data_IF_475432511007
#
_entry.id   IF_475432511007
#
_cell.length_a   1.000
_cell.length_b   1.000
_cell.length_c   1.000
_cell.angle_alpha   90.00
_cell.angle_beta   90.00
_cell.angle_gamma   90.00
#
_symmetry.space_group_name_H-M   'P 1'
#
loop_
_entity.id
_entity.type
_entity.pdbx_description
1 polymer ?
#
# COMPACT_ATOMS: atom_id res chain seq x y z
N UNK A 1 -25.06 -20.83 -23.29
CA UNK A 1 -24.08 -20.68 -23.94
C UNK A 1 -23.29 -18.38 -24.03
N UNK A 2 -22.86 -18.36 -23.08
CA UNK A 2 -22.21 -17.26 -22.89
C UNK A 2 -22.42 -15.65 -24.35
N UNK A 3 -23.31 -15.08 -24.09
CA UNK A 3 -22.60 -14.09 -24.98
C UNK A 3 -21.55 -13.14 -24.06
N UNK A 4 -20.07 -13.19 -25.16
CA UNK A 4 -18.99 -12.81 -24.64
C UNK A 4 -18.57 -11.17 -25.69
N UNK A 5 -18.06 -9.96 -24.56
CA UNK A 5 -17.70 -9.08 -25.48
C UNK A 5 -16.68 -8.30 -25.05
N UNK A 6 -15.69 -7.51 -25.97
CA UNK A 6 -14.60 -7.00 -25.30
C UNK A 6 -14.39 -5.50 -25.24
N UNK A 7 -14.68 -4.86 -24.18
CA UNK A 7 -14.45 -3.93 -23.90
C UNK A 7 -12.82 -3.15 -23.60
N UNK A 8 -12.79 -1.91 -24.21
CA UNK A 8 -11.08 -1.10 -24.67
C UNK A 8 -11.97 0.36 -24.36
N UNK A 9 -11.60 0.57 -23.07
CA UNK A 9 -11.84 1.82 -22.95
C UNK A 9 -10.99 2.68 -22.95
N UNK A 10 -11.01 3.88 -23.36
CA UNK A 10 -10.04 5.09 -23.91
C UNK A 10 -10.02 4.85 -25.11
N UNK A 11 -9.38 4.15 -25.89
CA UNK A 11 -9.55 4.30 -27.61
C UNK A 11 -10.16 3.65 -27.97
N UNK A 12 -11.61 3.32 -27.15
CA UNK A 12 -12.89 3.10 -27.88
C UNK A 12 -13.84 4.40 -27.16
N UNK A 13 -15.30 4.56 -27.76
CA UNK A 13 -16.48 5.73 -26.99
C UNK A 13 -16.72 4.63 -25.94
N UNK A 14 -16.43 3.80 -25.55
CA UNK A 14 -17.13 2.54 -24.66
C UNK A 14 -16.73 2.76 -23.17
N UNK A 15 -17.40 2.48 -21.79
CA UNK A 15 -16.94 3.18 -20.43
C UNK A 15 -17.05 1.88 -19.84
N UNK A 16 -15.82 1.52 -19.03
CA UNK A 16 -16.55 0.55 -17.52
C UNK A 16 -18.03 0.73 -16.46
N UNK A 17 -17.77 2.22 -16.80
CA UNK A 17 -19.04 3.20 -16.04
C UNK A 17 -20.31 2.60 -16.58
N UNK A 18 -20.88 2.81 -17.88
CA UNK A 18 -21.76 2.27 -19.03
C UNK A 18 -21.33 0.70 -18.77
N UNK A 19 -20.63 -0.24 -18.94
CA UNK A 19 -20.80 -0.98 -18.61
C UNK A 19 -21.23 -2.08 -17.19
N UNK A 20 -20.61 -1.06 -16.23
CA UNK A 20 -21.23 -1.71 -14.98
C UNK A 20 -22.90 -0.70 -14.73
N UNK A 21 -22.98 0.07 -15.07
CA UNK A 21 -24.80 0.06 -15.85
C UNK A 21 -25.38 -0.72 -16.12
N UNK A 22 -24.71 -1.60 -17.19
CA UNK A 22 -25.46 -2.29 -18.02
C UNK A 22 -25.02 -3.58 -17.12
N UNK A 23 -24.13 -4.06 -16.12
CA UNK A 23 -24.25 -5.39 -15.48
C UNK A 23 -25.35 -5.30 -14.04
N UNK A 24 -25.83 -3.65 -13.79
CA UNK A 24 -26.70 -3.77 -12.66
C UNK A 24 -28.37 -3.75 -13.59
N UNK A 25 -28.27 -3.86 -15.01
CA UNK A 25 -29.57 -4.42 -15.50
C UNK A 25 -29.82 -5.88 -15.83
N UNK A 26 -29.28 -6.40 -14.77
CA UNK A 26 -29.38 -7.86 -14.97
C UNK A 26 -30.88 -8.34 -14.77
N UNK A 27 -32.18 -9.13 -15.60
CA UNK A 27 -33.42 -9.47 -14.94
C UNK A 27 -33.16 -10.41 -13.76
N UNK A 28 -34.55 -9.65 -13.08
CA UNK A 28 -34.55 -10.24 -12.04
C UNK A 28 -33.01 -10.68 -10.46
N UNK A 29 -32.18 -9.76 -10.59
CA UNK A 29 -30.99 -9.16 -9.49
C UNK A 29 -31.53 -9.67 -8.55
N UNK A 30 -30.51 -10.64 -8.24
CA UNK A 30 -30.86 -11.24 -6.97
C UNK A 30 -29.31 -11.19 -5.63
N UNK A 31 -28.08 -11.04 -6.78
CA UNK A 31 -26.85 -11.00 -6.07
C UNK A 31 -25.79 -10.16 -6.50
N UNK A 32 -25.21 -9.44 -6.11
CA UNK A 32 -24.07 -8.41 -6.27
C UNK A 32 -22.78 -9.00 -5.94
N UNK A 33 -21.98 -8.98 -6.85
CA UNK A 33 -19.92 -8.98 -6.24
C UNK A 33 -18.87 -7.98 -6.67
N UNK A 34 -18.95 -7.18 -5.58
CA UNK A 34 -18.24 -5.75 -6.50
C UNK A 34 -16.94 -6.19 -5.85
N UNK A 35 -15.35 -7.05 -6.81
CA UNK A 35 -14.55 -7.42 -6.42
C UNK A 35 -13.39 -6.75 -6.83
N UNK A 36 -12.53 -5.43 -5.86
CA UNK A 36 -11.78 -4.52 -6.65
C UNK A 36 -10.50 -4.54 -5.89
N UNK A 37 -9.11 -4.22 -6.64
CA UNK A 37 -8.02 -3.66 -5.37
C UNK A 37 -8.30 -2.36 -4.90
N UNK A 38 -8.48 -1.43 -5.65
CA UNK A 38 -8.93 0.40 -5.37
C UNK A 38 -10.39 0.48 -5.71
N UNK A 39 -10.47 1.55 -4.36
CA UNK A 39 -12.04 2.15 -4.34
C UNK A 39 -11.72 3.53 -3.47
N UNK A 40 -11.80 4.46 -4.23
CA UNK A 40 -12.36 5.69 -4.33
C UNK A 40 -13.33 6.39 -4.49
N UNK A 41 -13.66 7.46 -3.91
CA UNK A 41 -14.90 8.32 -3.37
C UNK A 41 -16.04 8.63 -4.77
N UNK A 42 -14.71 9.35 -5.90
CA UNK A 42 -15.05 9.40 -7.44
C UNK A 42 -15.58 7.82 -7.98
N UNK A 43 -14.84 7.01 -7.69
CA UNK A 43 -15.29 6.13 -8.31
C UNK A 43 -17.10 5.12 -7.85
N UNK A 44 -16.90 4.96 -6.59
CA UNK A 44 -18.38 5.32 -6.00
C UNK A 44 -19.09 5.74 -6.28
N UNK A 45 -19.03 7.30 -6.33
CA UNK A 45 -20.02 8.77 -6.78
C UNK A 45 -20.55 8.11 -8.17
N UNK A 46 -19.49 7.49 -9.11
CA UNK A 46 -20.60 7.23 -10.51
C UNK A 46 -21.24 6.49 -10.72
N UNK A 47 -21.37 5.36 -9.80
CA UNK A 47 -21.77 4.14 -9.41
C UNK A 47 -23.02 4.12 -8.76
N UNK A 48 -22.72 5.20 -7.51
CA UNK A 48 -23.55 5.08 -5.99
C UNK A 48 -25.14 5.01 -6.77
N UNK A 49 -25.90 5.82 -7.34
CA UNK A 49 -27.31 5.08 -7.53
C UNK A 49 -27.46 3.89 -8.27
N UNK A 50 -26.91 3.41 -8.70
CA UNK A 50 -27.00 2.09 -9.33
C UNK A 50 -27.02 1.17 -7.96
N UNK A 51 -25.80 1.08 -7.09
CA UNK A 51 -25.94 0.58 -5.55
C UNK A 51 -27.04 0.47 -4.45
N UNK A 52 -27.58 2.52 -4.78
CA UNK A 52 -28.32 2.80 -3.69
C UNK A 52 -29.93 1.79 -4.29
N UNK A 53 -29.92 1.55 -5.51
CA UNK A 53 -31.30 0.42 -5.27
C UNK A 53 -31.31 -0.85 -4.88
N UNK A 54 -30.15 -0.98 -4.93
CA UNK A 54 -30.14 -2.66 -5.10
C UNK A 54 -29.32 -2.93 -3.55
N UNK A 55 -28.40 -2.01 -2.79
CA UNK A 55 -27.49 -2.07 -1.39
C UNK A 55 -27.69 -3.39 -1.05
N UNK A 56 -28.91 -3.85 -0.52
CA UNK A 56 -28.86 -4.95 0.62
C UNK A 56 -28.29 -6.28 -0.12
N UNK A 57 -28.35 -6.34 -1.52
CA UNK A 57 -28.02 -7.44 -2.17
C UNK A 57 -26.39 -7.26 -2.73
N UNK A 58 -25.62 -6.13 -2.77
CA UNK A 58 -24.03 -6.13 -3.04
C UNK A 58 -23.35 -6.16 -1.80
N UNK A 59 -22.19 -6.96 -2.20
CA UNK A 59 -21.40 -7.20 -1.46
C UNK A 59 -19.87 -6.51 -2.40
N UNK A 60 -19.05 -6.22 -1.65
CA UNK A 60 -17.99 -5.33 -1.89
C UNK A 60 -16.73 -5.83 -0.99
N UNK A 61 -16.13 -6.62 -2.11
CA UNK A 61 -14.37 -6.75 -1.66
C UNK A 61 -13.48 -6.07 -1.75
N UNK A 62 -12.90 -5.42 -0.98
CA UNK A 62 -11.98 -4.19 -1.60
C UNK A 62 -10.88 -4.15 -1.04
N UNK A 63 -9.42 -4.43 -1.68
CA UNK A 63 -8.14 -4.26 -1.13
C UNK A 63 -7.80 -3.17 -0.38
N UNK A 64 -7.18 -2.88 0.45
CA UNK A 64 -6.45 -2.07 1.44
C UNK A 64 -4.89 -2.16 1.82
N UNK A 65 -4.09 -1.61 2.41
CA UNK A 65 -2.83 -1.47 2.06
C UNK A 65 -2.02 -1.19 1.17
N UNK A 66 -2.78 -0.30 0.41
CA UNK A 66 -2.30 0.03 -0.86
C UNK A 66 -1.86 1.62 -1.35
N UNK A 67 -2.29 2.51 -0.56
CA UNK A 67 -2.61 3.84 -0.55
C UNK A 67 -3.61 4.68 -1.50
N UNK A 68 -4.78 3.81 -2.62
CA UNK A 68 -5.49 3.79 -3.26
C UNK A 68 -6.57 3.76 -2.70
N UNK A 69 -6.99 3.17 -1.90
CA UNK A 69 -8.04 2.13 -1.30
C UNK A 69 -8.30 3.37 -0.40
N UNK A 70 -9.37 4.42 -0.47
CA UNK A 70 -9.94 5.40 0.33
C UNK A 70 -10.97 5.55 1.47
N UNK A 71 -10.70 6.02 2.84
CA UNK A 71 -11.74 6.13 3.62
C UNK A 71 -13.08 6.43 3.20
N UNK A 72 -13.44 7.68 2.38
CA UNK A 72 -14.32 8.15 2.16
C UNK A 72 -14.89 7.33 0.67
N UNK A 73 -14.41 6.56 0.15
CA UNK A 73 -14.91 5.96 -0.59
C UNK A 73 -15.67 4.24 0.15
N UNK A 74 -15.10 3.59 0.95
CA UNK A 74 -15.48 2.88 2.15
C UNK A 74 -16.89 3.41 2.89
N UNK A 75 -16.66 4.59 3.18
CA UNK A 75 -17.68 5.36 3.78
C UNK A 75 -19.18 5.24 2.59
N UNK A 76 -18.47 6.13 1.76
CA UNK A 76 -19.83 6.01 0.61
C UNK A 76 -20.35 4.63 0.30
N UNK A 77 -19.70 3.54 0.37
CA UNK A 77 -20.81 1.95 -0.14
C UNK A 77 -21.26 1.77 0.87
N UNK A 78 -20.82 2.12 2.62
CA UNK A 78 -21.01 1.66 3.46
C UNK A 78 -22.79 2.70 3.78
N UNK A 79 -22.22 3.79 3.11
CA UNK A 79 -23.54 4.88 3.52
C UNK A 79 -24.67 4.32 2.69
N UNK A 80 -24.41 3.90 1.37
CA UNK A 80 -25.65 3.09 0.94
C UNK A 80 -26.22 2.38 1.25
N UNK A 81 -25.68 1.40 2.43
CA UNK A 81 -25.79 -0.04 2.58
C UNK A 81 -25.37 -1.16 2.40
N UNK A 82 -24.38 -1.27 1.76
CA UNK A 82 -23.91 -2.32 0.94
C UNK A 82 -22.60 -2.81 1.94
N UNK A 83 -22.78 -4.62 1.62
CA UNK A 83 -22.17 -5.02 2.51
C UNK A 83 -20.38 -5.06 2.01
N UNK A 84 -20.13 -4.15 2.28
CA UNK A 84 -18.19 -3.63 2.66
C UNK A 84 -17.50 -4.49 3.55
N UNK A 85 -16.38 -5.72 2.50
CA UNK A 85 -15.62 -6.20 2.96
C UNK A 85 -14.26 -5.96 3.08
N UNK A 86 -13.75 -5.25 3.67
CA UNK A 86 -11.52 -5.11 3.59
C UNK A 86 -11.17 -6.25 3.09
N UNK A 87 -10.03 -6.53 2.31
CA UNK A 87 -8.84 -7.80 1.86
C UNK A 87 -7.76 -7.01 2.77
N UNK A 88 -7.24 -7.42 3.38
CA UNK A 88 -5.82 -6.98 4.12
C UNK A 88 -4.71 -8.33 3.90
N UNK A 89 -4.11 -8.39 2.93
CA UNK A 89 -2.82 -9.62 2.93
C UNK A 89 -1.60 -9.31 3.55
N UNK A 90 -1.85 -8.32 4.90
CA UNK A 90 -1.08 -8.52 6.20
C UNK A 90 0.39 -7.42 5.64
N UNK A 91 0.78 -6.99 4.02
CA UNK A 91 2.27 -6.77 3.79
C UNK A 91 1.84 -5.92 2.51
N UNK A 92 2.70 -5.66 2.07
CA UNK A 92 2.70 -4.07 1.05
C UNK A 92 3.12 -5.13 -0.33
N UNK A 93 4.06 -6.30 -0.40
CA UNK A 93 4.46 -7.55 -1.27
C UNK A 93 3.04 -8.19 -2.16
N UNK A 94 2.11 -8.57 -1.59
CA UNK A 94 1.01 -8.99 -2.05
C UNK A 94 0.26 -7.97 -2.28
N UNK A 95 -0.66 -7.78 -3.08
CA UNK A 95 -1.80 -7.38 -2.87
C UNK A 95 -3.09 -7.85 -3.77
N UNK A 96 -4.49 -7.84 -2.61
CA UNK A 96 -5.27 -8.00 -2.99
C UNK A 96 -5.85 -7.70 -4.85
N UNK A 97 -5.58 -7.73 -5.93
CA UNK A 97 -5.68 -7.23 -6.94
C UNK A 97 -6.82 -8.05 -7.79
N UNK A 98 -7.86 -8.03 -7.87
CA UNK A 98 -8.85 -9.04 -8.76
C UNK A 98 -10.10 -7.46 -8.80
N UNK A 99 -10.37 -7.23 -10.28
CA UNK A 99 -11.34 -6.81 -10.71
C UNK A 99 -12.55 -7.12 -11.37
N UNK A 100 -13.52 -7.24 -10.61
CA UNK A 100 -14.42 -8.57 -11.15
C UNK A 100 -15.56 -7.47 -10.73
N UNK A 101 -16.55 -7.42 -11.36
CA UNK A 101 -18.07 -6.56 -11.03
C UNK A 101 -18.90 -8.18 -11.41
N UNK A 102 -19.77 -8.53 -10.74
CA UNK A 102 -20.60 -9.78 -10.93
C UNK A 102 -21.98 -9.29 -10.21
N UNK A 103 -23.01 -9.49 -10.81
CA UNK A 103 -24.50 -9.39 -10.87
C UNK A 103 -25.11 -10.60 -11.56
N UNK A 104 -25.79 -11.38 -10.26
CA UNK A 104 -26.35 -12.69 -10.89
C UNK A 104 -27.81 -12.25 -10.68
N UNK A 105 -28.79 -12.84 -11.47
CA UNK A 105 -30.24 -13.16 -11.13
C UNK A 105 -30.46 -14.18 -11.40
N UNK A 106 -31.88 -14.55 -11.40
CA UNK A 106 -32.53 -15.75 -11.30
C UNK A 106 -32.48 -16.47 -12.78
N UNK A 107 -31.99 -16.17 -13.68
CA UNK A 107 -31.88 -16.84 -15.09
C UNK A 107 -30.69 -16.45 -15.84
N UNK A 108 -30.01 -15.63 -15.11
CA UNK A 108 -28.94 -14.37 -15.94
C UNK A 108 -27.86 -14.54 -15.27
N UNK A 109 -27.10 -14.35 -15.45
CA UNK A 109 -25.84 -13.37 -15.04
C UNK A 109 -25.19 -12.47 -15.37
N UNK A 110 -23.97 -11.44 -15.15
CA UNK A 110 -23.53 -10.84 -16.01
C UNK A 110 -22.25 -10.52 -15.35
N UNK A 111 -20.97 -10.98 -15.81
CA UNK A 111 -19.77 -10.50 -15.27
C UNK A 111 -18.66 -9.69 -15.95
N UNK A 112 -17.96 -8.86 -15.59
CA UNK A 112 -16.67 -8.03 -16.29
C UNK A 112 -15.86 -8.14 -15.23
N UNK A 113 -14.90 -8.86 -16.39
CA UNK A 113 -13.93 -9.04 -15.64
C UNK A 113 -12.62 -8.19 -16.25
N UNK A 114 -11.39 -8.12 -15.47
CA UNK A 114 -10.15 -7.14 -16.69
C UNK A 114 -9.63 -5.94 -15.45
N UNK A 115 -9.17 -5.23 -16.19
CA UNK A 115 -8.06 -3.76 -15.37
C UNK A 115 -8.49 -2.75 -14.36
N UNK A 116 -10.12 -2.55 -14.52
CA UNK A 116 -10.58 -1.50 -14.15
C UNK A 116 -11.15 -1.40 -12.69
N UNK A 117 -10.45 -1.07 -12.08
CA UNK A 117 -10.86 -0.77 -10.74
C UNK A 117 -12.05 0.18 -10.47
N UNK A 118 -12.90 0.33 -8.82
CA UNK A 118 -13.64 1.30 -8.25
C UNK A 118 -12.98 2.77 -8.39
N UNK A 119 -12.91 3.35 -9.08
CA UNK A 119 -12.16 4.49 -9.23
C UNK A 119 -12.59 5.54 -10.45
N UNK A 120 -12.68 6.73 -10.28
CA UNK A 120 -12.97 7.61 -11.34
C UNK A 120 -12.15 7.19 -12.85
N UNK A 121 -10.75 6.70 -12.73
CA UNK A 121 -9.78 6.42 -13.39
C UNK A 121 -10.39 5.08 -14.07
N UNK A 122 -10.14 3.87 -13.48
CA UNK A 122 -11.13 2.48 -13.76
C UNK A 122 -12.00 2.57 -14.71
N UNK A 123 -12.74 3.57 -13.97
CA UNK A 123 -14.54 3.51 -14.49
C UNK A 123 -14.51 4.29 -15.75
N UNK A 124 -14.12 5.25 -16.12
CA UNK A 124 -14.06 6.27 -17.49
C UNK A 124 -12.68 6.80 -17.81
N UNK A 125 -11.65 7.56 -16.50
CA UNK A 125 -10.33 8.38 -17.20
C UNK A 125 -9.86 7.87 -17.78
N UNK A 126 -9.17 6.47 -17.51
CA UNK A 126 -7.79 5.19 -18.06
C UNK A 126 -8.12 4.57 -19.28
N UNK A 127 -7.66 4.14 -19.79
CA UNK A 127 -7.32 3.04 -21.08
C UNK A 127 -7.11 1.55 -19.78
N UNK A 128 -8.47 1.15 -20.34
CA UNK A 128 -8.91 0.00 -19.32
C UNK A 128 -9.01 -0.80 -20.35
N UNK A 129 -9.07 -2.39 -20.00
CA UNK A 129 -9.82 -3.94 -21.05
C UNK A 129 -10.50 -4.83 -19.81
N UNK A 130 -11.58 -5.42 -20.17
CA UNK A 130 -12.11 -6.23 -19.64
C UNK A 130 -12.93 -7.06 -20.91
N UNK A 131 -13.13 -8.26 -20.29
CA UNK A 131 -14.21 -8.84 -20.87
C UNK A 131 -15.48 -9.09 -20.23
N UNK A 132 -16.55 -8.80 -21.13
CA UNK A 132 -18.16 -9.08 -20.61
C UNK A 132 -18.53 -10.00 -20.94
N UNK A 133 -19.30 -10.68 -19.55
CA UNK A 133 -19.41 -11.99 -20.14
C UNK A 133 -21.40 -11.97 -19.77
N UNK A 134 -22.26 -11.47 -20.77
CA UNK A 134 -23.85 -12.04 -20.31
C UNK A 134 -24.15 -13.67 -20.48
N UNK A 135 -24.51 -14.27 -19.21
CA UNK A 135 -24.43 -15.90 -19.03
C UNK A 135 -25.87 -16.34 -18.83
N UNK A 136 -26.29 -17.73 -19.54
CA UNK A 136 -27.34 -17.80 -19.54
C UNK A 136 -27.60 -19.25 -18.28
N UNK A 137 -27.83 -18.79 -17.16
CA UNK A 137 -27.83 -19.89 -16.27
C UNK A 137 -28.93 -21.09 -16.51
N UNK A 138 -29.25 -21.29 -17.36
CA UNK A 138 -30.62 -22.72 -18.00
C UNK A 138 -28.83 -23.14 -18.57
N UNK A 139 -27.95 -22.34 -19.56
CA UNK A 139 -26.57 -23.33 -20.04
C UNK A 139 -26.22 -24.05 -18.84
N UNK A 140 -25.38 -25.19 -18.76
CA UNK A 140 -24.67 -25.77 -17.55
C UNK A 140 -23.46 -25.07 -17.24
N UNK A 141 -22.60 -24.75 -18.64
CA UNK A 141 -21.25 -24.10 -18.30
C UNK A 141 -21.41 -23.04 -17.74
N UNK A 142 -22.14 -22.06 -18.48
CA UNK A 142 -22.70 -20.83 -17.78
C UNK A 142 -23.33 -20.69 -16.44
N UNK A 143 -23.82 -21.92 -16.11
CA UNK A 143 -24.61 -21.89 -14.57
C UNK A 143 -22.90 -22.51 -13.47
N UNK A 144 -22.17 -23.26 -13.80
CA UNK A 144 -21.16 -23.46 -13.34
C UNK A 144 -19.72 -22.56 -13.29
N UNK A 145 -19.96 -21.48 -14.04
CA UNK A 145 -18.79 -20.41 -14.15
C UNK A 145 -19.29 -19.73 -12.97
N UNK A 146 -20.70 -19.30 -13.18
CA UNK A 146 -21.51 -18.52 -11.94
C UNK A 146 -21.36 -19.07 -10.23
N UNK A 147 -21.54 -20.01 -10.34
CA UNK A 147 -21.46 -21.27 -9.15
C UNK A 147 -19.58 -21.03 -8.52
N UNK A 148 -18.58 -20.98 -9.46
CA UNK A 148 -17.18 -20.86 -9.01
C UNK A 148 -17.06 -19.77 -8.80
N UNK A 149 -17.62 -18.40 -9.40
CA UNK A 149 -17.60 -17.29 -8.88
C UNK A 149 -17.96 -17.19 -7.63
N UNK A 150 -18.85 -17.16 -7.59
CA UNK A 150 -19.65 -16.88 -6.02
C UNK A 150 -19.09 -18.45 -4.50
N UNK A 151 -18.93 -19.14 -5.13
CA UNK A 151 -18.07 -20.15 -3.94
C UNK A 151 -16.91 -19.32 -3.59
N UNK A 152 -16.17 -19.03 -4.53
CA UNK A 152 -14.54 -18.13 -4.32
C UNK A 152 -14.60 -17.41 -3.72
N UNK A 153 -16.27 -16.55 -3.67
CA UNK A 153 -16.51 -15.12 -2.56
C UNK A 153 -16.88 -15.61 -1.04
N UNK A 154 -17.73 -16.48 -1.49
CA UNK A 154 -18.09 -17.26 -0.06
C UNK A 154 -17.55 -17.46 1.15
N UNK A 155 -16.36 -18.88 0.40
CA UNK A 155 -15.43 -18.75 1.03
C UNK A 155 -14.10 -18.04 1.42
N UNK A 156 -13.51 -16.80 1.24
CA UNK A 156 -12.75 -16.37 1.49
C UNK A 156 -12.97 -15.68 2.85
N UNK A 157 -13.96 -15.13 3.02
CA UNK A 157 -14.36 -14.45 4.77
C UNK A 157 -14.23 -15.45 5.64
N UNK A 158 -14.54 -16.72 5.39
CA UNK A 158 -14.45 -17.95 6.47
C UNK A 158 -12.94 -18.27 6.64
N UNK A 159 -12.55 -18.96 5.36
CA UNK A 159 -11.06 -19.33 5.31
C UNK A 159 -9.91 -17.89 5.58
N UNK A 160 -9.94 -16.82 5.53
CA UNK A 160 -9.37 -15.67 6.15
C UNK A 160 -9.72 -14.66 6.82
N UNK A 161 -10.46 -15.48 7.95
CA UNK A 161 -11.23 -14.18 9.40
C UNK A 161 -10.13 -13.17 9.63
N UNK A 162 -8.70 -13.28 9.49
CA UNK A 162 -7.85 -12.04 10.35
C UNK A 162 -7.90 -11.14 8.51
N UNK A 163 -7.49 -11.75 7.85
CA UNK A 163 -7.85 -10.99 6.41
C UNK A 163 -8.66 -10.24 6.07
N UNK A 164 -10.04 -11.14 5.83
CA UNK A 164 -11.34 -10.41 5.10
C UNK A 164 -12.11 -10.10 6.51
N UNK A 165 -12.27 -8.73 6.44
CA UNK A 165 -12.79 -8.34 7.42
C UNK A 165 -14.38 -7.50 6.60
N UNK A 166 -15.51 -7.79 7.59
CA UNK A 166 -16.58 -6.77 7.26
C UNK A 166 -16.95 -6.04 7.85
N UNK A 167 -17.30 -4.50 7.22
CA UNK A 167 -17.16 -3.41 8.26
C UNK A 167 -19.04 -2.90 8.38
N UNK A 168 -18.77 -2.68 9.65
CA UNK A 168 -19.87 -2.40 9.98
C UNK A 168 -20.12 -0.79 10.15
N UNK A 169 -18.99 -0.02 10.80
CA UNK A 169 -19.45 1.43 11.54
C UNK A 169 -18.30 2.14 10.48
N UNK A 170 -18.78 3.56 10.71
CA UNK A 170 -17.39 4.18 10.27
C UNK A 170 -16.33 4.72 11.36
N UNK A 171 -16.28 4.27 12.40
CA UNK A 171 -15.34 4.04 13.66
C UNK A 171 -14.32 3.08 12.96
N UNK A 172 -15.12 1.89 12.51
CA UNK A 172 -13.95 0.90 11.92
C UNK A 172 -12.97 1.61 10.86
N UNK A 173 -13.42 2.06 9.86
CA UNK A 173 -12.64 2.65 9.05
C UNK A 173 -11.99 3.71 9.75
N UNK A 174 -12.07 4.91 10.03
CA UNK A 174 -11.33 5.61 10.89
C UNK A 174 -10.54 4.46 11.35
N UNK A 175 -10.45 3.84 12.27
CA UNK A 175 -9.43 2.81 12.90
C UNK A 175 -8.32 2.56 11.98
N UNK A 176 -9.18 2.00 10.80
CA UNK A 176 -8.04 1.32 9.86
C UNK A 176 -6.94 2.44 8.51
N UNK A 177 -7.42 3.80 8.80
CA UNK A 177 -7.55 5.19 8.40
C UNK A 177 -6.02 5.31 9.31
N UNK A 178 -6.42 5.63 10.63
CA UNK A 178 -5.33 5.71 11.82
C UNK A 178 -4.00 5.01 11.82
N UNK A 179 -4.59 3.76 11.53
CA UNK A 179 -3.21 2.33 11.14
C UNK A 179 -2.54 2.66 9.76
N UNK A 180 -3.03 3.37 9.15
CA UNK A 180 -2.35 3.86 8.00
C UNK A 180 -2.42 2.97 6.96
N UNK A 181 -3.99 1.87 6.83
CA UNK A 181 -4.30 1.04 5.82
C UNK A 181 -5.15 1.84 4.79
N UNK A 182 -6.00 2.85 5.27
CA UNK A 182 -6.86 3.62 4.02
C UNK A 182 -6.21 5.06 4.16
N UNK A 183 -6.26 5.63 2.75
CA UNK A 183 -6.05 6.57 2.05
C UNK A 183 -7.24 8.15 2.85
N UNK A 184 -6.70 8.94 3.21
CA UNK A 184 -7.72 9.94 3.45
C UNK A 184 -7.88 11.21 2.09
N UNK A 185 -8.47 11.13 1.46
CA UNK A 185 -8.78 11.69 0.09
C UNK A 185 -8.75 13.44 0.47
N UNK A 186 -9.06 13.63 1.60
CA UNK A 186 -9.45 15.56 1.93
C UNK A 186 -7.75 15.65 2.27
N UNK A 187 -6.55 15.25 2.84
CA UNK A 187 -5.40 15.50 2.86
C UNK A 187 -4.51 14.82 1.99
N UNK A 188 -4.87 13.64 1.25
CA UNK A 188 -3.62 13.01 0.39
C UNK A 188 -4.40 13.01 -1.11
N UNK A 189 -3.72 13.20 -2.17
CA UNK A 189 -4.07 12.87 -3.39
C UNK A 189 -3.61 10.76 -3.41
N UNK A 190 -4.51 10.05 -4.48
CA UNK A 190 -4.15 8.94 -4.67
C UNK A 190 -2.29 8.93 -5.71
N UNK A 191 -1.72 8.38 -4.94
CA UNK A 191 0.04 8.00 -6.18
C UNK A 191 -0.48 8.25 -7.52
N UNK A 192 -0.44 9.61 -8.70
CA UNK A 192 -0.15 8.83 -10.03
C UNK A 192 1.19 8.66 -10.35
N UNK A 193 1.08 7.86 -11.28
CA UNK A 193 2.61 7.37 -12.43
C UNK A 193 3.28 8.95 -12.26
N UNK A 194 4.09 8.93 -11.79
CA UNK A 194 5.08 9.91 -11.97
C UNK A 194 5.84 9.20 -12.92
N UNK A 195 6.16 9.81 -14.18
CA UNK A 195 7.27 10.08 -15.59
C UNK A 195 8.06 11.06 -14.40
N UNK A 196 9.18 9.82 -14.22
CA UNK A 196 10.72 11.09 -14.16
C UNK A 196 11.55 11.21 -15.30
N UNK A 197 11.33 12.26 -15.63
CA UNK A 197 12.38 13.02 -16.29
C UNK A 197 13.46 14.15 -15.60
N UNK A 198 14.61 13.25 -15.43
CA UNK A 198 15.36 13.93 -15.11
C UNK A 198 16.38 14.44 -16.26
N UNK A 199 15.61 15.88 -17.04
CA UNK A 199 16.09 16.49 -18.06
C UNK A 199 15.17 17.97 -18.34
N UNK A 200 15.40 18.87 -18.04
CA UNK A 200 14.45 19.80 -19.06
C UNK A 200 14.74 19.59 -20.40
N UNK A 201 14.18 18.46 -20.92
CA UNK A 201 13.56 17.95 -22.00
C UNK A 201 11.89 17.72 -21.77
N UNK A 202 11.10 18.41 -22.16
CA UNK A 202 9.65 18.34 -22.32
C UNK A 202 9.66 16.93 -23.50
N UNK A 203 9.39 16.03 -22.75
CA UNK A 203 9.20 14.77 -23.43
C UNK A 203 7.99 15.34 -24.63
N UNK A 204 8.36 15.14 -25.90
CA UNK A 204 7.91 15.52 -26.86
C UNK A 204 6.66 15.08 -27.40
N UNK A 205 6.42 13.83 -26.29
CA UNK A 205 4.96 12.99 -26.84
C UNK A 205 3.73 13.79 -26.39
N UNK A 206 2.57 14.44 -27.29
CA UNK A 206 1.31 14.91 -26.61
C UNK A 206 1.00 13.63 -26.06
N UNK A 207 -0.20 14.38 -24.67
CA UNK A 207 -1.30 13.12 -24.11
C UNK A 207 -1.62 12.15 -25.19
N UNK A 208 -1.79 10.59 -25.32
CA UNK A 208 -2.99 10.22 -25.83
C UNK A 208 -4.80 11.04 -25.54
N UNK A 209 -4.97 11.29 -26.71
CA UNK A 209 -6.36 11.79 -26.62
C UNK A 209 -7.33 11.01 -26.73
N UNK A 210 -7.77 10.15 -25.63
CA UNK A 210 -8.37 9.37 -25.31
C UNK A 210 -9.93 9.38 -26.09
N UNK A 211 -10.76 8.43 -26.46
CA UNK A 211 -12.35 8.66 -26.94
C UNK A 211 -13.38 8.67 -26.08
N UNK A 212 -13.05 8.60 -24.99
CA UNK A 212 -14.16 9.21 -23.62
C UNK A 212 -14.08 10.04 -23.28
N UNK A 213 -14.84 10.96 -23.21
CA UNK A 213 -14.94 12.54 -22.62
C UNK A 213 -13.92 12.27 -21.01
N UNK A 214 -13.11 12.83 -20.42
CA UNK A 214 -12.83 12.58 -19.25
C UNK A 214 -13.73 14.15 -18.30
N UNK A 215 -14.14 12.93 -17.11
CA UNK A 215 -14.71 13.58 -15.85
C UNK A 215 -13.96 14.33 -15.12
N UNK A 216 -13.97 15.47 -14.70
CA UNK A 216 -13.19 16.39 -13.74
C UNK A 216 -13.85 16.13 -12.36
N UNK A 217 -12.84 15.48 -11.29
CA UNK A 217 -13.64 16.16 -10.13
C UNK A 217 -13.54 17.12 -9.69
N UNK A 218 -14.76 17.38 -9.00
CA UNK A 218 -15.31 18.58 -8.73
C UNK A 218 -14.60 18.90 -7.57
N UNK A 219 -13.38 19.93 -7.55
CA UNK A 219 -12.92 20.47 -6.44
C UNK A 219 -13.56 20.87 -5.62
N UNK A 220 -14.18 20.11 -4.27
CA UNK A 220 -14.72 21.29 -3.41
C UNK A 220 -13.45 22.45 -2.60
N UNK A 221 -14.40 23.57 -3.49
CA UNK A 221 -13.98 24.87 -3.00
C UNK A 221 -13.34 25.24 -1.75
N UNK A 222 -12.51 24.75 -1.41
CA UNK A 222 -11.53 24.88 0.18
C UNK A 222 -11.95 26.29 0.30
N UNK A 223 -12.90 26.77 1.10
CA UNK A 223 -12.86 27.92 1.86
C UNK A 223 -11.74 28.45 2.66
N UNK A 224 -10.77 29.47 2.30
CA UNK A 224 -9.83 30.08 2.71
C UNK A 224 -10.60 30.74 3.71
N UNK A 225 -10.65 30.25 4.97
CA UNK A 225 -10.19 31.15 6.22
C UNK A 225 -8.87 32.08 6.25
N UNK A 226 -9.33 33.32 6.87
CA UNK A 226 -8.54 34.13 6.57
C UNK A 226 -6.88 33.69 7.76
N UNK A 227 -5.83 34.10 7.50
CA UNK A 227 -5.12 33.41 8.38
C UNK A 227 -4.85 33.91 9.54
N UNK A 228 -4.39 32.97 10.61
CA UNK A 228 -4.64 33.45 12.27
C UNK A 228 -3.02 34.05 12.01
N UNK A 229 -2.74 34.77 12.94
CA UNK A 229 -1.31 35.95 12.74
C UNK A 229 -0.20 35.43 13.09
N UNK A 230 0.65 35.46 12.76
CA UNK A 230 2.25 34.80 12.71
C UNK A 230 2.83 35.20 14.16
N UNK A 231 3.00 34.31 14.61
CA UNK A 231 4.13 33.71 15.75
C UNK A 231 4.58 32.73 15.33
N UNK A 232 6.22 33.34 15.10
CA UNK A 232 6.98 31.97 15.03
C UNK A 232 7.25 30.46 15.54
N UNK A 233 7.08 29.65 14.98
CA UNK A 233 6.97 27.88 14.62
C UNK A 233 6.83 27.95 12.98
N UNK A 234 8.11 27.08 12.88
CA UNK A 234 8.20 26.95 11.69
C UNK A 234 7.76 25.02 11.48
N UNK A 235 7.03 24.80 11.73
CA UNK A 235 6.11 23.30 11.38
C UNK A 235 6.46 23.28 9.69
N UNK A 236 7.82 22.66 9.34
CA UNK A 236 7.71 22.34 8.17
C UNK A 236 6.59 20.85 7.64
N UNK A 237 5.48 21.25 7.40
CA UNK A 237 4.60 19.83 6.78
C UNK A 237 6.09 19.07 5.46
N UNK A 238 6.08 18.37 5.71
CA UNK A 238 7.27 17.44 4.57
C UNK A 238 5.61 16.88 3.90
N UNK A 239 5.12 17.00 3.04
CA UNK A 239 4.43 16.71 1.80
C UNK A 239 5.29 15.12 1.87
N UNK A 240 4.00 14.04 2.11
CA UNK A 240 4.07 12.87 2.09
C UNK A 240 4.49 12.49 0.64
N UNK A 241 5.90 11.85 0.27
CA UNK A 241 6.30 11.49 -0.85
C UNK A 241 5.98 9.63 -0.92
N UNK A 242 5.18 9.22 -1.80
CA UNK A 242 5.35 7.75 -2.52
C UNK A 242 6.30 7.79 -3.13
N UNK A 243 7.14 7.11 -3.00
CA UNK A 243 8.57 7.19 -3.98
C UNK A 243 7.56 6.25 -5.84
N UNK A 244 8.16 7.45 -6.63
CA UNK A 244 8.23 7.05 -7.95
C UNK A 244 9.12 7.15 -8.59
N UNK A 245 10.19 6.83 -9.03
CA UNK A 245 11.38 6.49 -9.18
C UNK A 245 13.03 6.48 -8.29
N UNK A 246 12.57 6.34 -7.04
CA UNK A 246 13.83 5.68 -6.63
C UNK A 246 14.03 3.92 -6.92
N UNK A 247 14.86 3.84 -7.39
CA UNK A 247 15.24 2.40 -6.98
C UNK A 247 16.35 2.23 -5.68
N UNK A 248 15.50 1.27 -5.25
CA UNK A 248 16.46 1.21 -3.92
C UNK A 248 16.70 -0.51 -3.97
N UNK A 249 18.19 -0.36 -3.64
CA UNK A 249 18.89 -1.82 -3.32
C UNK A 249 18.75 -1.96 -2.20
N UNK A 250 18.29 -3.58 -2.38
CA UNK A 250 18.53 -4.20 -1.12
C UNK A 250 19.78 -4.53 -0.51
N UNK A 251 20.39 -3.87 0.06
CA UNK A 251 22.15 -3.94 0.66
C UNK A 251 21.85 -5.10 2.04
N UNK A 252 21.11 -5.28 2.94
CA UNK A 252 21.10 -6.28 4.06
C UNK A 252 19.95 -6.74 4.32
N UNK A 253 19.66 -7.97 4.35
CA UNK A 253 18.66 -8.75 5.30
C UNK A 253 19.18 -9.26 6.85
N UNK A 254 18.70 -9.03 7.59
CA UNK A 254 18.78 -9.74 9.13
C UNK A 254 18.27 -11.24 9.22
N UNK A 255 18.94 -11.89 9.97
CA UNK A 255 18.14 -13.52 10.21
C UNK A 255 16.71 -12.96 11.19
N UNK A 256 16.11 -14.07 11.28
CA UNK A 256 15.04 -14.01 11.99
C UNK A 256 14.90 -12.60 13.42
N UNK A 257 14.10 -11.49 13.25
CA UNK A 257 14.40 -10.81 15.05
C UNK A 257 13.77 -11.49 15.86
N UNK A 258 15.05 -10.99 16.79
CA UNK A 258 14.69 -11.43 18.31
C UNK A 258 14.20 -10.30 18.93
N UNK A 259 13.82 -10.76 20.51
CA UNK A 259 13.49 -9.88 21.42
C UNK A 259 14.78 -8.84 21.39
N UNK A 260 16.08 -8.93 21.54
CA UNK A 260 17.04 -7.86 21.65
C UNK A 260 17.12 -6.65 20.67
N UNK A 261 16.95 -7.61 19.13
CA UNK A 261 16.82 -6.42 18.40
C UNK A 261 16.35 -5.84 17.82
N UNK A 262 14.69 -6.05 18.94
CA UNK A 262 13.30 -4.95 18.72
C UNK A 262 13.27 -3.94 19.95
N UNK A 263 14.46 -4.63 21.15
CA UNK A 263 15.04 -3.74 22.25
C UNK A 263 13.53 -3.49 23.06
N UNK A 264 12.91 -5.34 22.94
CA UNK A 264 11.84 -5.34 23.95
C UNK A 264 12.39 -6.29 25.10
N UNK A 265 12.29 -5.48 26.44
CA UNK A 265 12.87 -5.95 27.71
C UNK A 265 12.83 -7.57 27.88
N UNK A 266 13.21 -8.96 27.98
CA UNK A 266 12.98 -9.94 28.61
C UNK A 266 12.59 -10.19 30.37
N UNK A 267 13.10 -8.62 30.75
CA UNK A 267 12.60 -8.94 32.24
C UNK A 267 12.24 -7.62 32.97
N UNK A 268 12.36 -6.88 34.57
CA UNK A 268 11.63 -5.97 34.45
C UNK A 268 13.08 -5.34 35.00
N UNK A 269 14.12 -6.05 35.33
CA UNK A 269 15.67 -5.23 35.16
C UNK A 269 16.90 -5.08 34.13
N UNK A 270 16.21 -5.89 32.74
CA UNK A 270 16.85 -5.53 31.72
C UNK A 270 17.10 -4.70 30.94
N UNK A 271 18.00 -3.66 30.70
CA UNK A 271 18.28 -2.66 30.10
C UNK A 271 18.57 -2.49 28.60
N UNK A 272 17.19 -2.07 28.19
CA UNK A 272 17.07 -2.08 26.25
C UNK A 272 18.66 -1.54 25.83
N UNK A 273 19.57 -2.16 25.34
CA UNK A 273 20.32 -1.17 24.39
C UNK A 273 20.15 0.10 23.52
N UNK A 274 18.41 0.04 22.59
CA UNK A 274 18.36 1.23 22.36
C UNK A 274 18.64 0.88 20.53
N UNK A 275 19.60 -0.09 20.31
CA UNK A 275 19.78 -0.35 19.37
C UNK A 275 19.74 -1.98 18.63
N UNK A 276 19.74 -2.18 17.71
CA UNK A 276 20.06 -3.38 16.43
C UNK A 276 21.38 -3.47 15.82
N UNK A 277 22.17 -4.86 16.22
CA UNK A 277 23.22 -4.46 15.24
C UNK A 277 23.02 -4.82 14.34
N UNK A 278 23.85 -4.61 12.93
CA UNK A 278 24.41 -4.58 11.65
C UNK A 278 25.55 -5.47 12.06
N UNK A 279 25.07 -6.79 11.74
CA UNK A 279 26.01 -8.18 11.53
C UNK A 279 26.03 -8.41 10.00
N UNK A 280 26.49 -10.11 10.23
CA UNK A 280 26.12 -10.58 8.77
C UNK A 280 25.05 -11.00 8.32
N UNK A 281 23.63 -11.08 9.16
CA UNK A 281 22.47 -11.00 8.60
C UNK A 281 22.38 -12.35 7.91
N UNK A 282 21.96 -11.99 6.35
CA UNK A 282 21.36 -12.64 5.33
C UNK A 282 22.27 -12.33 4.12
N UNK A 283 24.06 -11.92 4.36
CA UNK A 283 24.76 -11.21 3.45
C UNK A 283 26.10 -12.68 3.40
N UNK A 284 25.64 -12.51 2.01
CA UNK A 284 27.04 -13.33 1.09
C UNK A 284 28.23 -13.66 2.17
N UNK A 285 28.48 -15.41 2.09
CA UNK A 285 29.72 -15.66 2.69
C UNK A 285 31.03 -14.96 2.77
N UNK A 286 31.56 -14.33 1.76
CA UNK A 286 32.59 -13.14 1.16
C UNK A 286 32.44 -12.19 1.68
N UNK A 287 31.10 -11.19 2.22
CA UNK A 287 31.26 -10.16 2.77
C UNK A 287 31.57 -9.97 4.40
N UNK A 288 33.00 -9.12 4.60
CA UNK A 288 33.33 -8.89 5.38
C UNK A 288 32.19 -7.84 6.34
N UNK A 289 31.00 -8.30 7.07
CA UNK A 289 30.03 -7.24 7.57
C UNK A 289 30.54 -6.54 8.74
N UNK A 290 31.88 -6.76 9.11
CA UNK A 290 32.81 -6.04 10.06
C UNK A 290 33.03 -4.46 9.50
N UNK A 291 32.59 -4.34 8.28
CA UNK A 291 33.51 -3.31 7.72
C UNK A 291 32.11 -2.58 6.22
N UNK A 292 31.87 -3.68 5.98
CA UNK A 292 31.06 -3.52 4.95
C UNK A 292 29.72 -2.09 4.82
N UNK A 293 28.81 -1.92 6.04
CA UNK A 293 27.99 -1.13 6.36
C UNK A 293 28.89 0.27 6.77
N UNK A 294 29.79 0.20 7.20
CA UNK A 294 30.35 1.77 7.14
C UNK A 294 31.07 2.21 5.70
N UNK A 295 31.58 1.33 5.53
CA UNK A 295 32.43 1.42 4.08
C UNK A 295 31.68 1.20 2.57
N UNK A 296 30.53 0.45 2.95
CA UNK A 296 30.01 0.57 1.36
C UNK A 296 28.52 0.72 1.51
N UNK A 297 27.79 0.79 2.71
CA UNK A 297 26.66 0.59 2.71
C UNK A 297 26.35 2.48 3.01
N UNK A 298 27.01 2.74 3.78
CA UNK A 298 26.95 4.41 4.66
C UNK A 298 28.00 5.49 4.48
N UNK A 299 28.42 5.08 3.36
CA UNK A 299 29.90 5.58 2.80
C UNK A 299 29.71 6.79 2.35
N UNK A 300 28.22 7.07 2.13
CA UNK A 300 28.27 8.68 1.73
C UNK A 300 27.50 9.15 3.08
N UNK A 301 27.59 8.96 4.29
CA UNK A 301 27.33 9.71 5.24
C UNK A 301 27.96 10.62 5.78
N UNK A 302 27.71 11.28 6.38
CA UNK A 302 28.69 12.29 7.67
C UNK A 302 28.84 11.85 8.26
N UNK A 303 30.03 11.29 8.57
CA UNK A 303 30.59 10.62 9.48
C UNK A 303 31.40 11.50 10.36
N UNK A 304 30.86 11.65 11.41
CA UNK A 304 31.53 12.20 13.24
C UNK A 304 32.29 11.19 13.84
N UNK A 305 33.36 12.34 14.48
CA UNK A 305 34.18 11.27 15.41
C UNK A 305 33.97 11.83 16.71
N UNK A 306 32.67 10.99 17.56
CA UNK A 306 32.85 11.80 18.82
C UNK A 306 34.23 12.04 19.55
N UNK A 307 33.99 12.41 21.43
CA UNK A 307 35.38 12.19 21.97
C UNK A 307 36.01 10.98 22.21
N UNK A 308 35.71 10.23 21.70
CA UNK A 308 36.44 8.73 21.82
C UNK A 308 36.80 8.11 20.04
N UNK A 309 38.43 7.71 20.39
CA UNK A 309 38.52 7.91 19.23
C UNK A 309 38.83 6.60 18.76
N UNK A 310 38.06 5.71 18.73
CA UNK A 310 37.83 4.78 18.28
C UNK A 310 36.26 3.99 17.31
N UNK A 311 35.53 5.07 18.31
CA UNK A 311 33.93 5.72 17.73
C UNK A 311 33.85 6.20 16.66
N UNK A 312 33.54 5.87 15.65
CA UNK A 312 32.41 7.03 14.75
C UNK A 312 31.21 6.67 14.51
N UNK A 313 30.08 8.23 14.45
CA UNK A 313 28.84 7.88 14.55
C UNK A 313 28.46 8.73 12.94
N UNK A 314 27.35 8.43 12.67
CA UNK A 314 26.51 9.76 11.18
C UNK A 314 24.97 9.43 11.89
N UNK A 315 24.11 10.16 11.63
CA UNK A 315 22.69 10.36 11.07
C UNK A 315 22.30 10.51 9.80
N UNK A 316 21.20 9.89 10.24
CA UNK A 316 20.44 9.73 8.10
C UNK A 316 19.75 9.44 8.54
N UNK A 317 18.35 10.03 7.16
CA UNK A 317 17.38 9.55 7.12
C UNK A 317 16.64 8.25 6.75
N UNK A 318 15.85 7.68 7.49
CA UNK A 318 15.20 6.00 7.48
C UNK A 318 13.57 6.39 7.44
N UNK A 319 13.33 5.74 5.97
CA UNK A 319 11.88 4.78 6.20
C UNK A 319 11.52 4.15 6.95
N UNK A 320 10.59 3.77 7.86
CA UNK A 320 10.30 2.73 8.50
C UNK A 320 9.20 2.25 7.87
N UNK A 321 8.79 1.34 7.33
CA UNK A 321 7.68 0.19 6.97
C UNK A 321 7.88 -1.15 7.88
N UNK A 322 6.78 -1.57 8.86
CA UNK A 322 6.62 -2.49 9.24
C UNK A 322 5.17 -3.00 9.37
N UNK A 323 5.71 -4.28 8.65
CA UNK A 323 4.23 -4.96 8.05
C UNK A 323 3.33 -4.30 7.22
N UNK A 324 4.48 -3.80 6.39
CA UNK A 324 3.73 -2.92 4.80
C UNK A 324 3.01 -1.67 5.47
N UNK A 325 3.04 -1.11 6.69
CA UNK A 325 2.47 0.03 7.35
C UNK A 325 3.78 1.05 7.19
N UNK A 326 3.80 2.15 6.18
CA UNK A 326 4.68 3.36 6.16
C UNK A 326 4.65 4.06 7.35
N UNK A 327 5.48 4.32 8.29
CA UNK A 327 5.63 5.00 9.53
C UNK A 327 6.06 6.30 10.06
N UNK A 328 6.64 6.61 8.20
CA UNK A 328 7.11 7.67 8.30
C UNK A 328 8.81 7.85 8.03
N UNK A 329 9.20 8.90 7.86
CA UNK A 329 11.09 8.65 8.39
C UNK A 329 11.37 9.37 9.51
N UNK A 330 12.47 8.65 9.88
CA UNK A 330 13.47 8.55 10.76
C UNK A 330 14.48 9.30 11.34
N UNK A 331 15.54 9.87 11.80
CA UNK A 331 16.35 10.59 11.82
C UNK A 331 17.02 9.89 12.89
N UNK A 332 17.57 8.44 12.11
CA UNK A 332 18.74 7.59 13.03
C UNK A 332 19.98 7.84 13.32
N UNK A 333 20.31 7.11 14.03
CA UNK A 333 22.17 7.48 14.05
C UNK A 333 22.67 5.60 14.16
N UNK A 334 23.66 5.73 13.22
CA UNK A 334 24.54 4.68 12.74
C UNK A 334 25.91 4.60 13.84
N UNK A 335 26.33 3.89 14.24
CA UNK A 335 27.64 3.91 15.16
C UNK A 335 28.07 2.86 14.49
N UNK A 336 29.80 3.15 14.60
CA UNK A 336 30.74 2.43 13.72
C UNK A 336 32.22 1.84 14.74
N UNK A 337 32.67 1.40 15.40
CA UNK A 337 33.76 1.30 16.15
C UNK A 337 34.98 0.51 14.93
N UNK A 338 35.86 1.75 14.58
CA UNK A 338 37.24 1.59 14.34
C UNK A 338 38.12 0.14 14.39
N UNK A 339 37.68 -0.24 15.65
CA UNK A 339 39.17 -0.59 16.49
C UNK A 339 38.93 -2.07 15.82
N UNK A 340 40.30 -2.83 15.31
CA UNK A 340 40.81 -3.97 14.68
C UNK A 340 41.17 -5.19 15.73
N UNK A 341 42.04 -4.36 17.06
CA UNK A 341 42.44 -5.16 17.62
C UNK A 341 41.27 -5.74 18.92
N UNK A 342 40.28 -5.22 18.95
CA UNK A 342 39.10 -5.32 20.14
C UNK A 342 38.75 -7.04 19.89
N UNK A 343 38.55 -8.01 21.61
CA UNK A 343 37.39 -8.84 21.19
C UNK A 343 36.49 -9.13 20.01
N UNK A 344 35.55 -8.21 20.15
CA UNK A 344 34.73 -8.02 19.64
C UNK A 344 35.21 -7.98 18.04
N UNK A 345 35.85 -7.40 17.48
CA UNK A 345 36.51 -7.43 15.96
C UNK A 345 37.35 -9.03 15.88
N UNK A 346 37.90 -9.66 16.51
CA UNK A 346 38.42 -11.07 16.67
C UNK A 346 37.57 -12.14 16.35
N UNK A 347 36.61 -12.01 17.00
CA UNK A 347 35.27 -12.76 17.28
C UNK A 347 34.10 -12.46 15.98
N UNK A 348 34.76 -11.32 15.28
CA UNK A 348 33.71 -11.68 13.80
C UNK A 348 32.47 -11.07 14.35
N UNK A 349 32.14 -10.64 15.24
CA UNK A 349 30.97 -10.01 15.57
C UNK A 349 30.53 -8.34 15.10
N UNK A 350 29.12 -7.78 15.15
CA UNK A 350 29.03 -6.69 14.11
C UNK A 350 29.98 -5.82 15.35
N UNK A 351 30.65 -4.77 13.83
CA UNK A 351 31.31 -3.37 14.61
C UNK A 351 30.39 -1.83 14.04
N UNK A 352 29.24 -2.15 13.49
CA UNK A 352 28.08 -1.45 13.56
C UNK A 352 26.87 -1.46 14.10
N UNK A 353 26.35 -0.76 14.57
CA UNK A 353 24.26 -0.48 15.29
C UNK A 353 24.18 0.57 14.37
N UNK A 354 22.75 0.31 14.40
CA UNK A 354 22.07 1.14 14.43
C UNK A 354 20.52 1.41 15.54
N UNK A 355 20.76 3.35 15.53
CA UNK A 355 20.47 3.07 16.86
C UNK A 355 18.51 3.14 16.55
N UNK A 356 17.48 2.96 17.48
CA UNK A 356 16.36 2.52 17.09
C UNK A 356 15.49 4.22 17.47
N UNK A 357 15.99 5.25 18.25
CA UNK A 357 15.85 6.44 18.83
C UNK A 357 14.47 6.48 19.12
N UNK A 358 13.50 7.06 18.57
CA UNK A 358 11.60 7.27 18.64
C UNK A 358 11.62 6.50 17.89
N UNK A 359 12.14 5.49 16.70
CA UNK A 359 11.72 4.73 15.92
C UNK A 359 11.12 3.61 16.87
N UNK A 360 11.77 3.71 18.13
CA UNK A 360 11.40 2.16 18.88
C UNK A 360 10.35 2.15 19.53
N UNK A 361 9.24 3.03 19.44
CA UNK A 361 7.88 3.25 19.55
C UNK A 361 7.23 2.02 18.35
N UNK A 362 7.60 1.91 17.28
CA UNK A 362 6.97 0.91 16.30
C UNK A 362 7.80 0.09 16.22
N UNK A 363 8.77 -0.94 16.43
CA UNK A 363 9.27 -1.69 16.06
C UNK A 363 9.44 -2.78 17.52
N UNK A 364 9.36 -2.71 19.00
CA UNK A 364 9.29 -2.78 20.25
C UNK A 364 8.16 -3.76 20.61
N UNK A 365 7.26 -4.34 19.33
CA UNK A 365 6.56 -5.31 19.38
C UNK A 365 6.76 -6.71 19.37
N UNK A 366 6.21 -7.42 20.02
CA UNK A 366 6.54 -9.13 20.31
C UNK A 366 6.03 -9.66 19.38
N UNK A 367 5.09 -9.07 18.60
CA UNK A 367 4.34 -9.81 17.13
C UNK A 367 5.86 -9.78 15.76
N UNK A 368 6.17 -9.08 15.90
CA UNK A 368 7.54 -8.90 14.54
C UNK A 368 8.92 -9.83 15.16
N UNK A 369 9.19 -9.88 16.25
CA UNK A 369 9.79 -11.48 16.46
C UNK A 369 9.09 -12.83 15.47
N UNK A 370 10.84 -13.47 14.82
CA UNK A 370 10.95 -14.16 13.94
C UNK A 370 10.95 -13.73 12.26
N UNK A 371 10.46 -12.17 12.43
CA UNK A 371 9.88 -11.72 10.97
C UNK A 371 11.59 -11.15 10.90
N UNK A 372 11.98 -10.55 9.32
CA UNK A 372 12.83 -10.20 8.90
C UNK A 372 13.11 -8.65 8.71
N UNK A 373 14.08 -7.99 9.40
CA UNK A 373 14.44 -6.67 8.51
C UNK A 373 15.49 -6.61 7.88
N UNK A 374 14.79 -6.08 6.56
CA UNK A 374 15.75 -5.26 5.40
C UNK A 374 15.71 -4.42 5.15
N UNK A 375 17.18 -3.85 4.80
CA UNK A 375 18.04 -2.27 4.84
C UNK A 375 17.77 -2.19 3.01
N UNK A 376 17.21 -1.11 2.72
CA UNK A 376 17.54 -0.51 1.33
C UNK A 376 18.32 0.55 1.04
N UNK A 377 19.19 0.72 -0.03
CA UNK A 377 19.34 2.21 -0.17
C UNK A 377 18.69 3.05 -1.11
N UNK A 378 18.35 4.16 -1.21
CA UNK A 378 18.32 4.66 -2.46
C UNK A 378 19.11 4.45 -3.27
N UNK A 379 19.03 4.71 -4.85
CA UNK A 379 20.30 4.75 -5.85
C UNK A 379 20.97 5.92 -6.39
N UNK A 380 19.39 6.47 -6.30
CA UNK A 380 19.88 8.22 -6.78
C UNK A 380 20.61 9.06 -5.98
N UNK A 381 20.19 8.85 -4.38
CA UNK A 381 20.37 9.26 -3.02
C UNK A 381 21.08 8.52 -1.96
N UNK A 382 22.48 8.20 -2.35
CA UNK A 382 23.26 7.23 -0.92
C UNK A 382 23.07 7.59 0.08
N UNK A 383 22.43 8.46 0.18
CA UNK A 383 22.24 8.87 2.32
C UNK A 383 20.75 8.87 2.86
N UNK A 384 19.92 8.51 1.55
CA UNK A 384 18.66 7.94 1.80
C UNK A 384 18.61 6.07 2.04
N UNK A 385 17.88 5.74 3.16
CA UNK A 385 17.49 4.58 3.49
C UNK A 385 16.49 4.04 3.61
N UNK A 386 15.86 2.59 3.73
CA UNK A 386 14.19 2.24 3.81
C UNK A 386 14.56 1.17 4.86
N UNK A 387 14.18 0.88 6.01
CA UNK A 387 14.05 -0.28 6.96
C UNK A 387 12.75 -0.81 6.69
N UNK A 388 12.69 -2.03 6.35
CA UNK A 388 11.43 -2.94 5.96
C UNK A 388 11.35 -4.10 6.98
N UNK A 389 10.58 -4.00 8.42
CA UNK A 389 10.53 -5.33 8.68
C UNK A 389 9.03 -6.10 8.38
N UNK A 390 8.89 -6.86 7.68
CA UNK A 390 8.09 -7.78 6.64
C UNK A 390 6.62 -8.21 7.85
#
# INVERSE_FOLDING_TARGET
MAKKDFLLQGFTAQTHFAAVEWLFLCPDIERVILSVAFVNHGGVGLISTNIEQIAQIVEVFAGIRNDITSKQGLEHLLNLGAAVNVVDTGGMRIIFHPKIYYARGKHYARVIVGSANMTLGGLNNNIEASIILDLDLTDTSDAELASDIETAFDGITSEYPDHVKRIFTHEELTKLHIEGRLLDETTSSPPHAVSTTSSSQTDGLANIKLKVPPILRRTVNRTSAPPPDKSKQAATSTRSQTPTGVKFALVWQSKPLTERDLNIPSGANTHSTGSINLDKGLLDEEVDHRHYFRDEVFQALNWNQPQKPTIVDAVAKFSLIVKGLNHGEFDLRVKHTTSTNTKTYKQHNAMSRLSWGVAKAHVAHRDLIGRTLSLYRDEDDQTRFVLEID
#
